data_IF_600747071787
#
_entry.id   IF_600747071787
#
_cell.length_a   1.000
_cell.length_b   1.000
_cell.length_c   1.000
_cell.angle_alpha   90.00
_cell.angle_beta   90.00
_cell.angle_gamma   90.00
#
_symmetry.space_group_name_H-M   'P 1'
#
loop_
_entity.id
_entity.type
_entity.pdbx_description
1 polymer ?
#
# COMPACT_ATOMS: atom_id res chain seq x y z
N UNK A 1 -5.14 -3.43 -18.69
CA UNK A 1 -3.53 -3.00 -18.43
C UNK A 1 -3.33 -1.68 -17.63
N UNK A 2 -3.78 -0.68 -17.87
CA UNK A 2 -3.66 0.77 -17.33
C UNK A 2 -4.12 0.48 -15.88
N UNK A 3 -5.52 -0.06 -15.44
CA UNK A 3 -5.63 -0.29 -14.18
C UNK A 3 -5.32 -1.22 -13.59
N UNK A 4 -5.07 -2.48 -14.07
CA UNK A 4 -3.66 -3.46 -13.54
C UNK A 4 -2.27 -2.95 -13.01
N UNK A 5 -1.72 -1.90 -13.81
CA UNK A 5 -0.31 -1.64 -13.17
C UNK A 5 -0.17 -0.30 -12.68
N UNK A 6 -1.01 0.87 -12.94
CA UNK A 6 -0.72 1.94 -12.48
C UNK A 6 -1.04 2.13 -10.72
N UNK A 7 -2.01 1.28 -10.38
CA UNK A 7 -2.30 1.14 -9.18
C UNK A 7 -1.43 1.04 -8.06
N UNK A 8 -0.94 -0.33 -9.14
CA UNK A 8 0.78 -0.99 -8.37
C UNK A 8 2.11 -0.24 -8.11
N UNK A 9 2.12 1.01 -9.21
CA UNK A 9 3.12 2.16 -9.38
C UNK A 9 2.35 2.62 -8.20
N UNK A 10 1.46 3.21 -8.02
CA UNK A 10 1.14 4.31 -6.93
C UNK A 10 1.05 3.28 -5.37
N UNK A 11 1.06 2.12 -5.61
CA UNK A 11 1.51 1.77 -4.22
C UNK A 11 2.77 1.72 -3.86
N UNK A 12 3.52 0.96 -5.03
CA UNK A 12 4.92 1.13 -4.78
C UNK A 12 5.75 2.49 -3.82
N UNK A 13 4.93 3.30 -4.55
CA UNK A 13 5.78 4.73 -4.07
C UNK A 13 4.80 5.00 -2.37
N UNK A 14 4.07 4.35 -2.52
CA UNK A 14 3.20 4.86 -1.06
C UNK A 14 3.63 4.35 0.12
N UNK A 15 4.33 2.68 -0.38
CA UNK A 15 5.15 1.73 0.38
C UNK A 15 6.17 2.71 1.02
N UNK A 16 7.38 3.00 -0.40
CA UNK A 16 8.16 3.82 0.13
C UNK A 16 8.34 5.05 0.92
N UNK A 17 7.48 6.08 0.90
CA UNK A 17 7.07 6.76 1.91
C UNK A 17 6.69 6.77 3.11
N UNK A 18 5.55 5.42 3.07
CA UNK A 18 5.71 4.38 4.38
C UNK A 18 6.56 4.20 5.16
N UNK A 19 7.68 3.64 4.93
CA UNK A 19 9.04 3.15 4.71
C UNK A 19 9.68 3.93 5.89
N UNK A 20 9.94 4.77 5.08
CA UNK A 20 10.76 6.33 4.91
C UNK A 20 10.17 6.52 6.43
N UNK A 21 9.22 7.23 6.83
CA UNK A 21 8.38 7.50 7.81
C UNK A 21 8.87 6.90 8.86
N UNK A 22 8.34 5.46 8.89
CA UNK A 22 8.26 4.51 9.83
C UNK A 22 9.57 4.64 10.47
N UNK A 23 10.63 4.18 9.42
CA UNK A 23 12.17 4.56 9.70
C UNK A 23 12.49 5.70 10.75
N UNK A 24 12.36 6.95 10.60
CA UNK A 24 12.67 7.94 11.26
C UNK A 24 11.57 7.58 12.34
N UNK A 25 10.73 7.24 12.30
CA UNK A 25 10.15 6.66 13.94
C UNK A 25 10.75 6.16 14.99
N UNK A 26 11.19 4.67 14.14
CA UNK A 26 11.66 3.64 15.31
C UNK A 26 13.06 4.61 15.59
N UNK A 27 14.07 5.03 14.48
CA UNK A 27 15.17 5.44 15.18
C UNK A 27 15.41 6.71 16.25
N UNK A 28 13.96 7.44 16.06
CA UNK A 28 13.97 8.29 17.40
C UNK A 28 13.76 7.65 18.83
N UNK A 29 12.43 6.67 18.48
CA UNK A 29 12.52 5.60 19.74
C UNK A 29 13.77 4.77 19.85
N UNK A 30 14.54 4.20 18.91
CA UNK A 30 15.81 3.68 19.31
C UNK A 30 16.81 4.79 20.53
N UNK A 31 17.10 5.74 19.73
CA UNK A 31 18.11 7.10 20.34
C UNK A 31 17.53 7.02 21.63
N UNK A 32 15.99 7.18 22.08
CA UNK A 32 15.29 7.32 23.31
C UNK A 32 15.40 6.69 23.95
N UNK A 33 16.00 5.15 23.81
CA UNK A 33 16.00 3.77 24.58
C UNK A 33 17.21 3.70 25.56
N UNK A 34 18.26 4.37 25.10
CA UNK A 34 19.56 4.81 25.45
C UNK A 34 19.51 5.30 26.91
N UNK A 35 18.77 5.42 27.77
CA UNK A 35 18.32 5.70 28.85
C UNK A 35 16.99 5.28 30.14
N UNK A 36 16.89 5.73 31.07
CA UNK A 36 15.67 5.33 31.72
C UNK A 36 14.06 4.86 30.96
N UNK A 37 13.91 3.48 31.17
CA UNK A 37 12.12 3.91 30.37
C UNK A 37 11.49 4.41 30.78
N UNK A 38 11.02 5.21 30.08
CA UNK A 38 9.39 5.75 30.10
C UNK A 38 8.44 5.19 29.45
N UNK A 39 7.32 6.06 30.64
CA UNK A 39 5.71 4.93 29.69
C UNK A 39 5.48 5.32 28.18
N UNK A 40 5.89 6.39 28.45
CA UNK A 40 6.06 7.41 26.32
C UNK A 40 6.62 6.95 25.73
N UNK A 41 7.77 6.08 25.83
CA UNK A 41 8.60 5.42 25.02
C UNK A 41 7.90 3.83 25.01
N UNK A 42 7.16 3.16 25.76
CA UNK A 42 6.60 1.68 25.71
C UNK A 42 5.65 1.97 24.98
N UNK A 43 4.83 3.62 25.23
CA UNK A 43 3.95 3.48 24.56
C UNK A 43 3.86 4.20 22.47
N UNK A 44 5.19 4.29 22.40
CA UNK A 44 5.43 4.49 21.20
C UNK A 44 6.14 3.33 20.77
N UNK A 45 6.58 2.37 21.24
CA UNK A 45 7.13 0.76 21.09
C UNK A 45 6.29 0.10 20.76
N UNK A 46 4.46 0.28 21.50
CA UNK A 46 3.41 -0.39 21.02
C UNK A 46 2.56 0.18 20.17
N UNK A 47 2.88 1.47 19.61
CA UNK A 47 2.12 1.77 18.11
C UNK A 47 3.29 1.50 17.41
N UNK A 48 4.10 1.33 16.82
CA UNK A 48 5.05 1.16 16.12
C UNK A 48 4.95 -0.56 15.57
N UNK A 49 4.76 -1.15 16.61
CA UNK A 49 4.82 -2.40 16.73
C UNK A 49 3.67 -2.99 15.99
N UNK A 50 2.53 -2.43 16.73
CA UNK A 50 0.84 -2.37 16.37
C UNK A 50 0.55 -2.23 14.69
N UNK A 51 1.23 -1.19 14.35
CA UNK A 51 0.91 -0.50 12.95
C UNK A 51 1.84 -1.62 12.03
N UNK A 52 3.50 -1.89 12.19
CA UNK A 52 3.82 -2.41 11.40
C UNK A 52 3.18 -4.15 11.52
N UNK A 53 2.73 -4.72 12.00
CA UNK A 53 2.21 -6.06 11.97
C UNK A 53 1.16 -6.15 11.15
N UNK A 54 0.13 -4.64 11.06
CA UNK A 54 -1.16 -4.39 10.19
C UNK A 54 -0.11 -3.93 8.72
N UNK A 55 0.79 -3.47 8.37
CA UNK A 55 1.32 -2.52 7.40
C UNK A 55 2.31 -4.11 6.85
N UNK A 56 2.86 -4.78 7.85
CA UNK A 56 3.33 -5.99 7.43
C UNK A 56 2.49 -7.24 6.41
N UNK A 57 0.90 -7.27 7.41
CA UNK A 57 0.00 -8.05 6.64
C UNK A 57 -0.57 -7.95 5.39
N UNK A 58 -0.86 -6.46 5.47
CA UNK A 58 -1.51 -5.89 3.75
C UNK A 58 -0.02 -5.79 3.07
N UNK A 59 0.82 -5.23 2.86
CA UNK A 59 1.83 -5.08 2.17
C UNK A 59 2.38 -6.33 1.38
N UNK A 60 2.55 -7.25 1.92
CA UNK A 60 2.82 -8.68 1.81
C UNK A 60 2.12 -9.17 0.49
N UNK A 61 0.97 -8.90 1.47
CA UNK A 61 -0.36 -9.67 0.29
C UNK A 61 -0.75 -9.50 -0.40
N UNK A 62 -0.60 -7.77 -0.85
CA UNK A 62 -1.14 -6.84 -2.27
C UNK A 62 0.17 -6.61 -2.77
N UNK A 63 1.50 -6.57 -2.50
CA UNK A 63 2.65 -7.04 -3.09
C UNK A 63 2.75 -8.17 -3.98
N UNK A 64 2.49 -9.17 -3.12
CA UNK A 64 2.44 -10.20 -3.68
C UNK A 64 1.10 -11.06 -4.61
N UNK A 65 0.16 -10.18 -4.60
CA UNK A 65 -0.85 -10.36 -5.85
C UNK A 65 -0.57 -9.47 -6.53
N UNK A 66 -0.31 -8.59 -6.76
CA UNK A 66 0.65 -7.21 -7.73
C UNK A 66 1.05 -7.69 -8.66
N UNK A 67 2.18 -8.99 -8.16
CA UNK A 67 3.62 -9.20 -8.51
C UNK A 67 2.77 -9.87 -9.54
N UNK A 68 1.70 -10.98 -9.28
CA UNK A 68 1.50 -11.85 -10.05
C UNK A 68 0.14 -11.37 -10.99
N UNK A 69 -0.01 -9.68 -10.97
CA UNK A 69 -1.13 -9.26 -11.54
C UNK A 69 -0.03 -8.82 -12.77
N UNK A 70 0.75 -8.13 -12.65
CA UNK A 70 2.20 -7.87 -13.26
C UNK A 70 2.51 -9.08 -14.53
N UNK A 71 2.83 -10.00 -13.90
CA UNK A 71 3.28 -11.24 -14.86
C UNK A 71 2.40 -11.28 -15.50
N UNK A 72 0.82 -11.28 -15.42
CA UNK A 72 -0.01 -12.01 -16.36
C UNK A 72 -0.38 -10.45 -17.37
N UNK A 73 -0.47 -9.72 -16.94
CA UNK A 73 0.06 -8.08 -17.62
C UNK A 73 0.90 -8.50 -18.86
N UNK A 74 2.13 -8.95 -18.95
CA UNK A 74 2.77 -8.98 -19.91
C UNK A 74 2.44 -10.39 -20.80
N UNK A 75 1.47 -10.86 -21.00
CA UNK A 75 1.25 -11.77 -21.38
C UNK A 75 2.08 -13.40 -21.33
N UNK A 76 2.27 -14.24 -22.30
CA UNK A 76 2.91 -15.23 -22.46
C UNK A 76 4.43 -15.22 -22.36
N UNK A 77 5.45 -14.16 -22.56
CA UNK A 77 6.42 -13.66 -22.29
C UNK A 77 6.57 -13.55 -20.31
N UNK A 78 5.95 -12.82 -20.13
CA UNK A 78 5.95 -13.08 -18.71
C UNK A 78 5.69 -14.24 -17.94
N UNK A 79 5.41 -15.28 -18.49
CA UNK A 79 5.87 -16.32 -18.24
C UNK A 79 6.83 -17.21 -18.10
N UNK A 80 7.63 -16.81 -19.47
CA UNK A 80 8.69 -16.95 -19.24
C UNK A 80 9.98 -16.55 -18.56
N UNK A 81 11.06 -18.10 -18.05
CA UNK A 81 12.27 -17.19 -16.85
C UNK A 81 12.96 -16.14 -18.00
N UNK A 82 12.75 -15.61 -19.14
CA UNK A 82 13.10 -14.91 -19.38
C UNK A 82 12.93 -13.07 -19.24
N UNK A 83 11.58 -13.42 -18.70
CA UNK A 83 11.30 -11.84 -18.20
C UNK A 83 11.65 -12.14 -16.66
N UNK A 84 12.11 -12.67 -15.98
CA UNK A 84 12.47 -12.43 -14.78
C UNK A 84 11.37 -12.76 -13.64
N UNK A 85 10.03 -12.34 -13.89
CA UNK A 85 9.32 -11.98 -13.08
C UNK A 85 8.94 -13.51 -12.19
N UNK A 86 8.45 -14.73 -12.56
CA UNK A 86 8.48 -15.65 -11.59
C UNK A 86 9.59 -16.17 -11.00
N UNK A 87 10.64 -15.71 -11.36
CA UNK A 87 11.74 -15.97 -10.20
C UNK A 87 11.16 -14.77 -9.39
N UNK A 88 11.16 -13.75 -9.14
CA UNK A 88 11.49 -12.76 -8.42
C UNK A 88 9.66 -12.79 -7.34
N UNK A 89 8.96 -13.59 -8.02
CA UNK A 89 7.72 -13.85 -7.65
C UNK A 89 8.27 -14.90 -6.63
N UNK A 90 8.48 -15.86 -6.73
CA UNK A 90 9.36 -17.19 -5.60
C UNK A 90 10.13 -16.62 -4.30
N UNK A 91 10.70 -15.58 -4.62
CA UNK A 91 11.88 -15.40 -3.86
C UNK A 91 11.36 -14.30 -2.97
N UNK A 92 9.31 -13.69 -3.71
CA UNK A 92 9.10 -12.52 -2.42
C UNK A 92 7.95 -13.17 -2.46
N UNK A 93 7.54 -14.74 -2.31
CA UNK A 93 6.21 -15.13 -1.44
C UNK A 93 6.98 -15.57 -0.22
N UNK A 94 8.09 -16.22 0.22
CA UNK A 94 8.57 -15.79 1.38
C UNK A 94 8.37 -14.79 2.43
N UNK A 95 8.32 -13.98 2.09
CA UNK A 95 7.59 -12.87 2.77
C UNK A 95 6.27 -12.80 3.45
N UNK A 96 5.31 -13.61 3.06
CA UNK A 96 4.05 -14.00 3.41
C UNK A 96 4.00 -14.80 4.84
N UNK A 97 5.24 -15.25 5.37
CA UNK A 97 5.29 -16.32 6.46
C UNK A 97 6.45 -15.90 7.03
N UNK A 98 7.50 -15.52 6.48
CA UNK A 98 8.36 -15.25 7.23
C UNK A 98 8.38 -13.44 8.69
N UNK A 99 8.74 -13.75 9.82
CA UNK A 99 7.80 -12.60 10.64
C UNK A 99 6.83 -12.87 10.75
N UNK A 100 6.06 -13.56 10.74
CA UNK A 100 4.41 -14.26 10.91
C UNK A 100 3.45 -13.84 10.11
N UNK A 101 2.84 -15.23 10.34
CA UNK A 101 1.79 -15.26 8.93
C UNK A 101 0.76 -14.37 8.80
N UNK A 102 0.24 -14.56 7.65
CA UNK A 102 -1.35 -13.08 8.06
C UNK A 102 -2.04 -13.34 8.62
N UNK A 103 -2.44 -14.64 9.12
CA UNK A 103 -3.43 -14.75 9.83
C UNK A 103 -2.98 -13.90 11.53
N UNK A 104 -2.33 -14.30 11.95
CA UNK A 104 -1.47 -14.19 12.94
C UNK A 104 -1.27 -12.97 13.10
N UNK A 105 -0.41 -11.65 12.53
CA UNK A 105 -1.02 -10.77 12.71
C UNK A 105 -2.04 -10.01 12.29
N UNK A 106 -3.25 -10.45 11.48
CA UNK A 106 -3.83 -9.44 11.68
C UNK A 106 -4.59 -9.55 13.29
N UNK A 107 -4.54 -10.74 14.08
CA UNK A 107 -4.88 -10.83 14.97
C UNK A 107 -4.27 -10.38 16.09
N UNK A 108 -2.84 -10.58 15.83
CA UNK A 108 -2.25 -9.26 17.07
C UNK A 108 -2.25 -7.67 16.64
N UNK A 109 -2.38 -6.98 15.15
CA UNK A 109 -2.59 -6.29 15.37
C UNK A 109 -4.01 -5.54 15.38
N UNK A 110 -5.29 -6.52 15.20
CA UNK A 110 -6.80 -6.00 15.86
C UNK A 110 -7.17 -6.09 17.29
N UNK A 111 -6.19 -7.07 18.03
CA UNK A 111 -6.24 -7.10 19.35
C UNK A 111 -5.45 -6.37 20.40
N UNK A 112 -4.74 -5.35 19.93
CA UNK A 112 -3.61 -4.39 19.95
C UNK A 112 -4.62 -3.15 19.64
N UNK A 113 -5.32 -2.68 18.91
CA UNK A 113 -6.24 -1.50 18.14
C UNK A 113 -7.70 -1.69 19.38
N UNK A 114 -8.37 -2.68 19.24
CA UNK A 114 -9.66 -3.16 20.64
C UNK A 114 -9.20 -2.61 21.59
N UNK A 115 -7.88 -3.14 22.34
CA UNK A 115 -7.88 -2.66 23.70
C UNK A 115 -7.58 -1.42 23.67
N UNK A 116 -6.57 -0.80 22.58
CA UNK A 116 -6.87 0.65 22.59
C UNK A 116 -8.48 1.68 22.34
N UNK A 117 -9.34 0.71 21.39
CA UNK A 117 -10.84 1.14 21.69
C UNK A 117 -11.44 1.04 23.60
N UNK A 118 -11.01 0.23 23.73
CA UNK A 118 -12.08 -0.14 25.04
C UNK A 118 -10.72 0.87 26.17
N UNK A 119 -10.07 0.72 25.61
CA UNK A 119 -9.38 1.86 27.12
C UNK A 119 -8.70 2.76 26.32
N UNK A 120 -9.25 4.09 25.88
CA UNK A 120 -8.55 5.51 25.42
C UNK A 120 -7.38 5.49 26.28
N UNK A 121 -6.01 5.55 26.22
CA UNK A 121 -5.59 6.21 27.01
C UNK A 121 -5.01 7.54 26.49
N UNK A 122 -5.10 8.93 27.35
CA UNK A 122 -5.14 10.22 27.29
C UNK A 122 -4.04 10.69 27.27
N UNK A 123 -2.96 10.35 25.95
CA UNK A 123 -1.59 10.86 25.12
C UNK A 123 -1.93 12.20 25.10
N UNK A 124 -1.23 13.16 25.86
CA UNK A 124 -0.95 13.96 25.30
C UNK A 124 0.42 14.33 23.94
N UNK A 125 -0.01 14.46 22.75
CA UNK A 125 0.48 14.15 21.49
C UNK A 125 1.02 15.69 21.89
N UNK A 126 2.73 14.62 21.44
CA UNK A 126 3.33 16.02 21.22
C UNK A 126 3.74 16.43 20.04
N UNK A 127 3.11 17.48 19.56
CA UNK A 127 2.76 18.07 18.59
C UNK A 127 3.69 17.94 17.15
N UNK A 128 4.68 16.89 17.16
CA UNK A 128 5.73 16.59 15.94
C UNK A 128 5.34 14.97 15.71
N UNK A 129 4.62 14.00 16.39
CA UNK A 129 4.65 12.57 15.75
C UNK A 129 3.54 12.03 16.13
N UNK A 130 3.49 11.60 14.47
CA UNK A 130 2.57 11.06 13.69
C UNK A 130 1.71 10.36 14.81
N UNK A 131 0.51 11.01 14.92
CA UNK A 131 -0.82 10.02 15.61
C UNK A 131 -1.72 8.97 14.64
N UNK A 132 -0.68 7.86 14.81
CA UNK A 132 -1.24 6.07 14.17
C UNK A 132 -2.65 5.83 14.60
N UNK A 133 -2.91 6.33 15.66
CA UNK A 133 -4.24 5.62 16.47
C UNK A 133 -5.45 6.66 15.89
N UNK A 134 -5.03 8.00 15.70
CA UNK A 134 -5.83 9.26 15.21
C UNK A 134 -6.94 9.20 14.78
N UNK A 135 -7.48 8.18 14.09
CA UNK A 135 -8.50 7.67 13.30
C UNK A 135 -9.82 6.91 14.39
N UNK A 136 -8.97 6.54 15.93
CA UNK A 136 -9.73 6.06 16.91
C UNK A 136 -10.60 7.49 17.37
N UNK A 137 -10.30 8.50 16.89
CA UNK A 137 -10.81 9.85 17.61
C UNK A 137 -12.19 10.40 16.33
N UNK A 138 -12.23 9.58 15.18
CA UNK A 138 -13.14 9.62 14.59
C UNK A 138 -14.74 9.89 14.58
N UNK A 139 -15.78 10.45 14.15
CA UNK A 139 -17.11 10.11 14.16
C UNK A 139 -17.37 8.90 13.53
N UNK A 140 -17.80 7.69 13.74
CA UNK A 140 -18.29 6.51 13.14
C UNK A 140 -19.79 6.79 12.68
N UNK A 141 -20.43 7.93 12.90
CA UNK A 141 -21.81 7.78 12.03
C UNK A 141 -21.76 9.34 11.05
N UNK A 142 -20.02 9.79 11.04
CA UNK A 142 -20.17 10.68 10.02
C UNK A 142 -20.70 10.75 8.15
N UNK A 143 -20.71 10.93 7.64
CA UNK A 143 -20.49 11.18 6.21
C UNK A 143 -20.16 11.94 5.42
N UNK A 144 -19.90 11.08 4.32
CA UNK A 144 -18.49 11.83 3.19
C UNK A 144 -19.36 13.41 2.96
N UNK A 145 -18.57 14.11 2.99
CA UNK A 145 -18.76 15.72 2.92
C UNK A 145 -19.07 16.03 1.07
N UNK A 146 -18.03 15.42 0.17
CA UNK A 146 -17.97 15.83 -0.89
C UNK A 146 -19.11 15.91 -1.63
N UNK A 147 -19.72 16.94 -2.22
CA UNK A 147 -20.41 17.74 -2.77
C UNK A 147 -20.16 17.33 -4.77
N UNK A 148 -18.90 16.82 -5.03
CA UNK A 148 -18.52 17.35 -6.62
C UNK A 148 -17.48 16.15 -6.44
N UNK A 149 -17.06 15.83 -7.39
CA UNK A 149 -16.32 14.82 -7.96
C UNK A 149 -14.81 15.52 -7.90
N UNK A 150 -15.10 16.77 -7.92
CA UNK A 150 -13.40 17.37 -7.17
C UNK A 150 -13.27 17.43 -5.98
N UNK A 151 -14.35 18.24 -4.85
CA UNK A 151 -14.20 18.07 -3.76
C UNK A 151 -13.99 16.11 -3.09
N UNK A 152 -14.46 15.16 -3.85
CA UNK A 152 -13.67 13.84 -3.45
C UNK A 152 -12.72 13.54 -3.46
N UNK A 153 -11.54 14.28 -4.33
CA UNK A 153 -10.03 14.50 -4.32
C UNK A 153 -8.94 15.07 -3.27
N UNK A 154 -9.83 15.77 -2.74
CA UNK A 154 -9.30 16.84 -2.16
C UNK A 154 -8.63 16.27 -0.87
N UNK A 155 -7.36 16.55 -0.10
CA UNK A 155 -6.70 15.65 0.53
C UNK A 155 -7.62 15.27 2.13
N UNK A 156 -8.12 15.97 3.08
CA UNK A 156 -9.06 16.13 3.75
C UNK A 156 -9.95 15.10 3.99
N UNK A 157 -10.56 15.03 2.58
CA UNK A 157 -12.23 14.28 2.32
C UNK A 157 -11.27 12.81 1.89
N UNK A 158 -10.53 12.01 1.43
CA UNK A 158 -10.07 10.81 1.12
C UNK A 158 -9.32 10.90 2.58
N UNK A 159 -8.33 11.04 3.40
CA UNK A 159 -7.69 10.86 4.68
C UNK A 159 -9.09 10.65 5.50
N UNK A 160 -9.95 11.36 5.67
CA UNK A 160 -10.57 11.26 6.51
C UNK A 160 -12.01 9.50 6.06
N UNK A 161 -12.19 9.47 5.11
CA UNK A 161 -12.64 8.40 4.54
C UNK A 161 -12.13 7.29 5.42
N UNK A 162 -11.10 6.72 4.92
CA UNK A 162 -10.44 5.72 5.21
C UNK A 162 -9.74 5.56 6.79
N UNK A 163 -10.13 6.83 7.82
CA UNK A 163 -10.09 6.55 9.02
C UNK A 163 -11.55 6.31 9.51
N UNK A 164 -12.42 6.92 9.19
CA UNK A 164 -14.19 6.13 9.43
C UNK A 164 -13.96 4.48 8.82
N UNK A 165 -13.53 4.68 7.83
CA UNK A 165 -13.48 3.12 7.40
C UNK A 165 -13.01 2.29 8.36
N UNK A 166 -11.68 2.75 8.82
CA UNK A 166 -10.78 2.20 9.68
C UNK A 166 -11.61 1.90 11.43
N UNK A 167 -12.52 3.13 11.21
CA UNK A 167 -13.17 2.77 12.75
C UNK A 167 -14.21 2.02 12.92
N UNK A 168 -15.32 2.10 11.79
CA UNK A 168 -16.16 1.35 11.30
C UNK A 168 -15.61 -0.47 11.31
N UNK A 169 -14.80 -0.78 10.65
CA UNK A 169 -14.70 -2.33 10.73
C UNK A 169 -13.95 -2.76 11.80
N UNK A 170 -13.14 -1.40 12.74
CA UNK A 170 -13.10 -1.83 14.02
C UNK A 170 -14.26 -2.55 14.98
N UNK A 171 -15.10 -1.83 14.88
CA UNK A 171 -16.34 -1.21 15.79
C UNK A 171 -17.10 -3.14 15.23
N UNK A 172 -16.87 -3.14 14.11
CA UNK A 172 -17.81 -5.03 13.75
C UNK A 172 -16.61 -5.94 14.15
N UNK A 173 -15.63 -5.37 14.25
CA UNK A 173 -14.87 -6.55 14.54
C UNK A 173 -14.86 -6.69 16.09
N UNK A 174 -15.19 -5.59 17.12
CA UNK A 174 -15.03 -5.27 18.38
C UNK A 174 -16.43 -6.13 18.95
N UNK A 175 -17.80 -6.20 17.69
CA UNK A 175 -18.58 -7.03 18.15
C UNK A 175 -18.64 -9.18 17.98
N UNK A 176 -17.69 -8.60 16.76
CA UNK A 176 -17.49 -10.19 16.34
C UNK A 176 -15.19 -10.52 16.33
N UNK A 177 -15.88 -10.43 17.44
CA UNK A 177 -13.75 -11.04 18.30
C UNK A 177 -13.44 -11.90 17.73
N UNK A 178 -14.25 -13.60 17.52
CA UNK A 178 -13.75 -14.89 16.91
C UNK A 178 -13.61 -14.59 15.63
N UNK A 179 -14.24 -14.06 14.77
CA UNK A 179 -14.13 -13.93 13.15
C UNK A 179 -13.13 -13.75 12.85
N UNK A 180 -12.20 -14.00 12.11
CA UNK A 180 -11.01 -13.54 11.46
C UNK A 180 -11.29 -13.27 9.94
N UNK A 181 -12.28 -13.26 9.29
CA UNK A 181 -12.97 -12.27 8.67
C UNK A 181 -12.87 -10.65 8.95
N UNK A 182 -13.63 -10.74 10.15
CA UNK A 182 -13.67 -9.48 10.37
C UNK A 182 -12.41 -8.66 11.00
N UNK A 183 -11.97 -9.17 11.80
CA UNK A 183 -10.18 -8.65 12.08
C UNK A 183 -9.66 -8.32 11.27
N UNK A 184 -9.50 -8.98 9.81
CA UNK A 184 -8.73 -9.19 8.78
C UNK A 184 -9.41 -7.60 8.18
N UNK A 185 -10.27 -7.17 7.66
CA UNK A 185 -11.03 -6.21 7.60
C UNK A 185 -10.46 -4.75 8.25
N UNK A 186 -10.72 -5.08 9.82
CA UNK A 186 -10.19 -3.84 10.68
C UNK A 186 -8.76 -3.73 10.50
N UNK A 187 -7.99 -4.67 10.64
CA UNK A 187 -6.44 -4.78 10.65
C UNK A 187 -6.11 -4.63 9.56
N UNK A 188 -6.22 -4.41 7.82
CA UNK A 188 -6.74 -3.88 6.60
C UNK A 188 -7.09 -2.45 6.39
N UNK A 189 -8.11 -2.28 7.02
CA UNK A 189 -8.36 -1.07 7.21
C UNK A 189 -8.40 0.07 8.25
N UNK A 190 -7.68 -0.24 8.97
CA UNK A 190 -6.42 0.98 9.63
C UNK A 190 -4.87 0.79 9.22
N UNK A 191 -4.14 -0.49 8.51
CA UNK A 191 -2.85 -0.44 7.88
C UNK A 191 -3.42 0.50 6.32
N UNK A 192 -4.32 0.54 5.80
CA UNK A 192 -4.08 0.79 4.53
C UNK A 192 -4.89 2.69 5.01
N UNK A 193 -5.09 2.87 6.17
CA UNK A 193 -5.57 4.47 6.69
C UNK A 193 -3.84 5.09 6.73
N UNK A 194 -2.99 4.47 7.34
CA UNK A 194 -1.79 4.30 7.79
C UNK A 194 -0.92 5.01 6.27
N UNK A 195 -1.03 3.77 5.87
CA UNK A 195 -0.34 3.96 4.47
C UNK A 195 -0.16 5.46 3.55
N UNK A 196 -2.02 5.70 4.08
CA UNK A 196 -2.16 6.89 2.83
C UNK A 196 -1.94 8.07 3.18
N UNK A 197 -2.04 7.70 4.79
CA UNK A 197 -1.33 9.01 5.34
C UNK A 197 0.26 9.42 5.27
N UNK A 198 0.50 8.44 5.53
CA UNK A 198 2.01 8.57 5.57
C UNK A 198 2.63 8.77 3.96
N UNK A 199 1.73 8.22 2.87
CA UNK A 199 2.26 8.60 1.37
C UNK A 199 1.85 10.37 1.12
N UNK A 200 0.99 10.81 1.84
CA UNK A 200 0.43 11.67 1.22
C UNK A 200 1.49 12.72 2.39
N UNK A 201 1.48 12.72 3.38
CA UNK A 201 2.68 13.51 4.10
C UNK A 201 3.88 13.95 3.08
N UNK A 202 4.57 12.29 2.38
CA UNK A 202 5.66 12.11 2.26
C UNK A 202 5.44 13.09 0.84
N UNK A 203 4.48 13.20 0.17
CA UNK A 203 4.29 13.87 -0.87
C UNK A 203 4.39 15.18 -0.34
N UNK A 204 3.69 16.11 0.50
CA UNK A 204 3.82 17.13 0.81
C UNK A 204 5.52 17.56 1.46
N UNK A 205 6.36 17.08 1.41
CA UNK A 205 7.94 17.07 1.62
C UNK A 205 8.61 16.97 0.26
N UNK A 206 8.16 16.83 -0.73
CA UNK A 206 8.52 17.11 -2.01
C UNK A 206 8.59 18.84 -2.32
N UNK A 207 9.52 18.96 -2.80
CA UNK A 207 9.92 20.95 -2.84
C UNK A 207 10.23 21.02 -4.36
N UNK A 208 10.05 19.78 -5.10
CA UNK A 208 10.03 20.08 -6.62
C UNK A 208 8.58 20.17 -7.43
N UNK A 209 7.69 21.18 -7.34
CA UNK A 209 6.79 20.98 -7.90
C UNK A 209 6.15 20.53 -9.09
N UNK A 210 6.68 20.15 -9.63
CA UNK A 210 6.58 19.29 -11.13
C UNK A 210 5.82 18.17 -10.46
N UNK A 211 7.29 17.29 -9.57
CA UNK A 211 7.02 16.02 -8.95
C UNK A 211 6.10 15.90 -8.19
N UNK A 212 6.10 16.88 -7.42
CA UNK A 212 4.82 16.65 -6.05
C UNK A 212 3.43 16.32 -6.59
N UNK A 213 3.38 17.48 -7.65
CA UNK A 213 1.83 17.19 -8.42
C UNK A 213 1.90 15.83 -9.04
N UNK A 214 3.00 15.04 -9.73
CA UNK A 214 2.94 13.56 -10.16
C UNK A 214 2.24 12.71 -9.44
N UNK A 215 3.40 13.32 -8.18
CA UNK A 215 3.24 12.45 -6.61
C UNK A 215 1.81 12.22 -5.99
N UNK A 216 1.27 13.95 -5.97
CA UNK A 216 0.03 14.15 -5.73
C UNK A 216 -1.13 12.98 -6.60
N UNK A 217 -1.09 12.93 -7.83
CA UNK A 217 -1.73 11.81 -8.43
C UNK A 217 -1.90 10.54 -9.04
N UNK A 218 -0.69 10.04 -8.23
CA UNK A 218 -0.57 8.71 -7.43
C UNK A 218 -1.13 8.81 -6.29
N UNK A 219 -0.81 9.44 -5.09
CA UNK A 219 -1.82 9.45 -4.26
C UNK A 219 -2.94 9.08 -3.94
N UNK A 220 -3.97 10.31 -5.03
CA UNK A 220 -5.29 9.58 -5.40
C UNK A 220 -5.24 8.97 -6.14
N UNK A 221 -4.91 8.23 -7.04
CA UNK A 221 -5.02 6.93 -7.88
C UNK A 221 -4.94 6.09 -6.70
N UNK A 222 -4.01 5.65 -5.68
CA UNK A 222 -3.71 4.83 -4.56
C UNK A 222 -5.43 4.50 -3.80
N UNK A 223 -5.58 6.08 -3.52
CA UNK A 223 -7.02 6.22 -2.38
C UNK A 223 -8.03 5.30 -3.36
N UNK A 224 -8.48 6.35 -4.64
CA UNK A 224 -9.75 5.95 -5.37
C UNK A 224 -9.60 4.19 -5.73
N UNK A 225 -8.31 3.44 -5.48
CA UNK A 225 -8.13 2.19 -6.16
C UNK A 225 -8.58 1.13 -4.77
N UNK A 226 -8.33 1.72 -3.67
CA UNK A 226 -8.68 1.00 -2.54
C UNK A 226 -10.12 1.26 -2.31
N UNK A 227 -10.36 2.69 -2.76
CA UNK A 227 -12.02 2.72 -2.08
C UNK A 227 -12.81 2.22 -3.05
N UNK A 228 -12.50 1.44 -4.12
CA UNK A 228 -13.42 1.38 -5.33
C UNK A 228 -12.93 -0.64 -4.88
N UNK A 229 -12.35 -1.07 -4.32
CA UNK A 229 -11.97 -2.35 -4.16
C UNK A 229 -12.79 -2.78 -2.70
N UNK A 230 -12.56 -1.83 -2.00
CA UNK A 230 -13.51 -1.80 -0.60
C UNK A 230 -14.53 -1.04 -0.55
N UNK A 231 -15.37 -0.84 -1.75
CA UNK A 231 -16.53 0.03 -1.25
C UNK A 231 -17.72 -0.30 -0.89
N UNK A 232 -17.99 -1.42 -0.55
CA UNK A 232 -18.94 -1.72 0.16
C UNK A 232 -18.89 -1.26 1.87
N UNK A 233 -17.28 -1.38 2.44
CA UNK A 233 -16.83 -0.65 3.23
C UNK A 233 -17.47 0.88 3.48
N UNK A 234 -16.79 1.59 2.22
CA UNK A 234 -16.56 2.73 2.33
C UNK A 234 -18.17 3.50 2.40
N UNK A 235 -19.42 2.09 2.39
CA UNK A 235 -20.85 2.66 1.85
C UNK A 235 -21.48 2.51 3.21
N UNK A 236 -20.64 1.73 4.24
CA UNK A 236 -21.55 1.67 5.89
C UNK A 236 -21.87 2.33 6.34
N UNK A 237 -23.26 2.43 6.34
CA UNK A 237 -24.30 3.14 7.53
C UNK A 237 -24.35 4.76 6.64
N UNK A 238 -24.00 4.76 4.81
CA UNK A 238 -24.35 5.71 4.06
C UNK A 238 -22.89 6.95 4.02
N UNK A 239 -21.75 5.96 4.47
CA UNK A 239 -20.79 7.05 4.68
C UNK A 239 -20.44 7.97 2.92
N UNK A 240 -20.54 6.81 2.36
CA UNK A 240 -20.73 6.93 0.59
C UNK A 240 -22.19 6.74 0.17
N UNK A 241 -22.98 7.99 -0.44
CA UNK A 241 -23.73 7.67 -1.45
C UNK A 241 -23.65 6.86 -2.36
N UNK A 242 -24.90 6.31 -3.09
CA UNK A 242 -24.69 6.13 -4.18
C UNK A 242 -23.90 6.78 -5.55
N UNK A 243 -24.00 8.29 -5.41
CA UNK A 243 -23.74 9.25 -6.23
C UNK A 243 -21.99 9.34 -6.52
N UNK A 244 -21.52 9.29 -5.15
CA UNK A 244 -20.33 9.60 -4.26
C UNK A 244 -19.77 8.31 -4.85
N UNK A 245 -20.06 6.81 -4.67
CA UNK A 245 -20.05 6.14 -4.84
C UNK A 245 -18.93 5.67 -6.83
N UNK A 246 -20.40 6.31 -7.28
CA UNK A 246 -20.21 6.36 -8.76
C UNK A 246 -18.88 7.17 -9.32
N UNK A 247 -18.53 8.58 -8.49
CA UNK A 247 -17.84 9.26 -8.46
C UNK A 247 -16.24 8.91 -8.11
N UNK A 248 -16.23 8.07 -7.26
CA UNK A 248 -15.18 7.17 -7.13
C UNK A 248 -14.32 6.48 -8.29
N UNK A 249 -15.58 5.83 -8.92
CA UNK A 249 -14.98 4.84 -9.99
C UNK A 249 -14.70 5.77 -11.44
N UNK A 250 -15.81 6.66 -11.43
CA UNK A 250 -15.12 7.75 -12.48
C UNK A 250 -13.71 8.44 -12.53
N UNK A 251 -13.68 8.91 -11.55
CA UNK A 251 -12.12 9.64 -10.86
C UNK A 251 -11.21 8.49 -10.91
N UNK A 252 -11.09 7.43 -10.60
CA UNK A 252 -9.81 6.40 -11.13
C UNK A 252 -9.85 6.10 -12.09
N UNK A 253 -10.88 6.11 -12.91
CA UNK A 253 -10.38 5.91 -14.75
C UNK A 253 -9.59 7.20 -15.77
N UNK A 254 -10.70 8.56 -15.04
CA UNK A 254 -9.69 9.83 -14.89
C UNK A 254 -8.85 9.88 -14.52
N UNK A 255 -7.81 9.97 -13.66
CA UNK A 255 -6.33 9.21 -13.00
C UNK A 255 -6.00 8.82 -13.75
N UNK A 256 -6.24 7.39 -14.32
CA UNK A 256 -5.21 6.24 -15.17
C UNK A 256 -4.81 7.11 -16.28
N UNK A 257 -5.66 8.19 -17.14
CA UNK A 257 -5.27 8.82 -18.18
C UNK A 257 -4.43 9.75 -18.04
N UNK A 258 -4.18 10.78 -16.75
CA UNK A 258 -3.28 11.60 -16.27
C UNK A 258 -2.05 10.98 -16.11
N UNK A 259 -1.80 9.84 -15.37
CA UNK A 259 -0.66 9.17 -15.06
C UNK A 259 0.34 8.02 -15.93
N UNK A 260 -0.84 7.91 -17.13
CA UNK A 260 -0.57 7.28 -18.33
C UNK A 260 1.06 8.05 -19.17
N UNK A 261 1.06 9.42 -19.46
CA UNK A 261 2.09 9.93 -19.84
C UNK A 261 3.80 10.23 -18.94
N UNK A 262 3.62 9.95 -17.38
CA UNK A 262 4.23 9.66 -16.73
C UNK A 262 4.77 7.92 -16.11
N UNK A 263 4.37 7.13 -16.63
CA UNK A 263 4.28 6.07 -16.11
C UNK A 263 5.53 5.15 -16.22
N UNK A 264 6.03 5.72 -17.24
CA UNK A 264 7.46 4.95 -17.86
C UNK A 264 8.61 6.04 -16.97
N UNK A 265 8.54 7.52 -16.96
CA UNK A 265 9.28 8.05 -15.94
C UNK A 265 9.46 7.79 -14.25
N UNK A 266 8.43 6.77 -13.96
CA UNK A 266 8.10 6.86 -12.30
C UNK A 266 8.63 5.87 -12.08
N UNK A 267 8.69 4.61 -13.12
CA UNK A 267 9.13 3.48 -13.05
C UNK A 267 11.16 3.11 -13.58
N UNK A 268 11.19 4.39 -14.16
CA UNK A 268 12.54 4.37 -14.26
C UNK A 268 13.22 5.08 -13.12
N UNK A 269 12.19 5.86 -12.56
CA UNK A 269 12.55 6.79 -10.97
C UNK A 269 13.21 5.91 -9.83
N UNK A 270 12.79 4.68 -10.06
CA UNK A 270 13.24 3.46 -9.22
C UNK A 270 15.14 2.80 -9.25
N UNK A 271 15.48 3.40 -10.59
CA UNK A 271 17.00 3.28 -10.47
C UNK A 271 17.39 2.22 -10.36
N UNK A 272 16.60 0.80 -10.75
CA UNK A 272 16.82 -0.32 -11.14
C UNK A 272 17.57 -0.87 -12.29
N UNK A 273 18.86 -0.97 -11.95
CA UNK A 273 19.73 -1.25 -13.31
C UNK A 273 19.28 -2.69 -14.33
N UNK A 274 19.59 -2.39 -15.67
CA UNK A 274 19.25 -4.05 -16.56
C UNK A 274 19.67 -5.55 -15.57
N UNK A 275 20.86 -5.29 -15.15
CA UNK A 275 21.71 -6.06 -14.03
C UNK A 275 20.94 -6.40 -13.10
N UNK A 276 20.64 -5.94 -12.21
CA UNK A 276 19.19 -6.02 -11.00
C UNK A 276 18.22 -6.57 -11.56
N UNK A 277 17.65 -6.24 -12.21
CA UNK A 277 16.32 -6.40 -13.16
C UNK A 277 16.42 -8.02 -13.67
N UNK A 278 17.30 -8.26 -14.13
CA UNK A 278 17.53 -9.09 -15.25
C UNK A 278 16.37 -9.37 -15.78
N UNK A 279 15.67 -8.72 -16.62
CA UNK A 279 14.69 -8.97 -17.58
C UNK A 279 14.82 -8.81 -18.77
N UNK A 280 14.40 -9.88 -19.65
CA UNK A 280 14.75 -9.52 -21.16
C UNK A 280 13.64 -8.36 -21.63
N UNK A 281 12.35 -8.49 -20.78
CA UNK A 281 11.01 -7.82 -21.15
C UNK A 281 11.00 -6.59 -20.72
N UNK A 282 12.20 -6.32 -19.69
CA UNK A 282 12.02 -5.11 -18.57
C UNK A 282 13.24 -4.46 -19.03
N UNK A 283 14.12 -4.41 -20.09
CA UNK A 283 15.35 -3.23 -20.35
C UNK A 283 14.81 -2.12 -20.77
N UNK A 284 15.58 -1.17 -19.89
CA UNK A 284 15.64 0.10 -20.19
C UNK A 284 15.69 0.39 -21.61
N UNK A 285 16.24 0.14 -22.69
CA UNK A 285 16.57 0.05 -24.11
C UNK A 285 15.13 -0.14 -24.77
N UNK A 286 14.11 -0.38 -24.14
CA UNK A 286 13.16 -1.15 -25.11
C UNK A 286 13.47 -2.33 -26.37
N UNK A 287 14.45 -2.82 -26.12
CA UNK A 287 14.91 -3.47 -27.23
C UNK A 287 14.47 -5.28 -26.64
N UNK A 288 13.10 -5.49 -26.67
CA UNK A 288 12.90 -7.02 -25.94
C UNK A 288 13.25 -8.12 -26.91
N UNK A 289 13.09 -7.79 -28.29
CA UNK A 289 13.36 -8.96 -28.79
C UNK A 289 14.03 -9.70 -29.26
N UNK A 290 15.32 -8.52 -29.43
CA UNK A 290 16.55 -8.88 -29.36
C UNK A 290 17.33 -9.73 -28.44
N UNK A 291 16.62 -8.93 -27.24
CA UNK A 291 17.31 -9.65 -26.18
C UNK A 291 16.30 -11.32 -25.75
N UNK A 292 15.11 -11.34 -26.16
CA UNK A 292 15.13 -12.56 -26.18
C UNK A 292 15.49 -13.88 -27.21
N UNK A 293 15.87 -13.06 -28.22
CA UNK A 293 16.33 -13.98 -29.20
C UNK A 293 18.04 -15.06 -28.63
N UNK A 294 18.58 -13.58 -27.67
CA UNK A 294 20.09 -13.74 -26.91
C UNK A 294 19.72 -14.44 -26.34
N UNK A 295 18.71 -14.31 -25.39
CA UNK A 295 18.72 -15.16 -24.24
C UNK A 295 18.45 -16.64 -24.45
N UNK A 296 17.66 -17.18 -25.22
CA UNK A 296 16.88 -18.64 -26.18
C UNK A 296 18.36 -19.40 -26.66
N UNK A 297 18.83 -18.25 -27.63
CA UNK A 297 20.29 -18.83 -28.00
C UNK A 297 21.11 -19.55 -26.84
N UNK A 298 21.21 -18.83 -26.13
CA UNK A 298 22.30 -19.36 -24.73
C UNK A 298 21.40 -20.15 -24.12
N UNK A 299 20.35 -20.64 -24.35
CA UNK A 299 19.66 -22.07 -23.39
C UNK A 299 20.37 -23.23 -23.45
N UNK A 300 20.38 -24.12 -22.01
CA UNK A 300 21.22 -25.37 -22.63
C UNK A 300 21.15 -25.89 -23.52
N UNK A 301 19.81 -26.54 -23.96
CA UNK A 301 18.88 -27.12 -24.30
C UNK A 301 19.05 -27.02 -26.35
N UNK A 302 19.62 -25.58 -26.13
CA UNK A 302 19.86 -25.34 -27.63
C UNK A 302 21.49 -25.31 -27.96
N UNK A 303 22.09 -26.08 -27.08
CA UNK A 303 23.76 -26.70 -27.47
C UNK A 303 24.41 -27.12 -28.62
N UNK A 304 22.94 -27.87 -28.86
CA UNK A 304 22.95 -28.58 -29.97
C UNK A 304 21.65 -28.94 -30.59
N UNK A 305 21.49 -29.11 -32.06
CA UNK A 305 20.50 -29.01 -33.21
C UNK A 305 19.49 -29.83 -33.17
N UNK A 306 20.12 -31.33 -32.48
CA UNK A 306 19.70 -32.35 -32.56
C UNK A 306 19.36 -33.01 -30.87
N UNK A 307 18.66 -33.01 -30.22
CA UNK A 307 18.70 -33.72 -28.67
C UNK A 307 18.67 -35.13 -28.34
N UNK A 308 19.77 -35.80 -27.81
CA UNK A 308 19.94 -37.17 -27.96
C UNK A 308 18.47 -37.94 -27.16
#
# INVERSE_FOLDING_TARGET
>A
QQLTLFPLISMSYGCIFTARRIQISYDDLLQQLNGDINSDQLYLQNQLHTTLSGLKALLTTEVGNGMERARRACGGHGFSSSSNIPHLINVFIGSLTFEGTFDVLVQQHTSSLLKRLHKPVNVRTRDQSMDLFGFLNVDPHETCIASSPSLLLEPPVLLRAFQVRALKTLLQSSHHRTSLHFQSRASMGHAESVLLQCFYDGVLEITDKPLQAVMFQLWQLYALWRMNEHLGEFRMDNYLNAQQASWVQESMLGMLAKIRPNAIPLVDGFGITDFELNSAIGRYDGDIYRALIERAAKEPLNKTDVVE
#
